data_IF_753753748394
#
_entry.id   IF_753753748394
#
_cell.length_a   1.000
_cell.length_b   1.000
_cell.length_c   1.000
_cell.angle_alpha   90.00
_cell.angle_beta   90.00
_cell.angle_gamma   90.00
#
_symmetry.space_group_name_H-M   'P 1'
#
loop_
_entity.id
_entity.type
_entity.pdbx_description
1 polymer ?
#
# COMPACT_ATOMS: atom_id res chain seq x y z
N UNK A 1 19.36 9.94 5.80
CA UNK A 1 18.22 9.85 6.80
C UNK A 1 16.72 9.40 5.97
N UNK A 2 16.34 8.28 5.93
CA UNK A 2 15.33 7.95 4.47
C UNK A 2 14.09 8.78 5.13
N UNK A 3 14.11 9.95 4.17
CA UNK A 3 12.60 10.78 4.17
C UNK A 3 11.52 10.07 3.66
N UNK A 4 10.20 9.93 4.70
CA UNK A 4 8.83 9.37 3.88
C UNK A 4 8.66 11.13 3.02
N UNK A 5 8.31 10.77 1.76
CA UNK A 5 7.81 11.40 0.99
C UNK A 5 6.06 11.13 0.83
N UNK A 6 5.29 12.34 1.10
CA UNK A 6 3.91 12.31 0.91
C UNK A 6 2.91 12.89 0.52
N UNK A 7 2.19 12.77 -0.61
CA UNK A 7 1.42 13.45 -1.26
C UNK A 7 0.97 14.57 -0.51
N UNK A 8 0.93 15.63 -1.71
CA UNK A 8 -0.39 16.78 -0.72
C UNK A 8 -1.50 16.89 -1.65
N UNK A 9 -1.84 15.88 -2.55
CA UNK A 9 -3.23 16.10 -2.88
C UNK A 9 -4.15 14.51 -2.17
N UNK A 10 -3.32 14.07 -0.91
CA UNK A 10 -3.99 12.85 -0.04
C UNK A 10 -4.78 14.15 1.33
N UNK A 11 -6.05 13.67 1.36
CA UNK A 11 -6.13 13.84 3.00
C UNK A 11 -5.43 13.70 3.97
N UNK A 12 -5.25 14.42 5.14
CA UNK A 12 -4.23 14.60 6.54
C UNK A 12 -4.68 12.73 6.82
N UNK A 13 -5.87 12.20 7.47
CA UNK A 13 -5.55 11.01 7.36
C UNK A 13 -5.03 9.83 6.89
N UNK A 14 -5.42 10.08 5.31
CA UNK A 14 -4.24 9.28 4.10
C UNK A 14 -2.66 9.53 4.65
N UNK A 15 -2.40 10.40 4.29
CA UNK A 15 -0.96 10.65 5.06
C UNK A 15 -0.51 10.09 6.58
N UNK A 16 -1.52 10.45 7.14
CA UNK A 16 -1.03 9.90 8.61
C UNK A 16 -0.78 8.33 8.57
N UNK A 17 -2.06 7.57 7.64
CA UNK A 17 -1.68 6.34 7.65
C UNK A 17 -0.73 5.54 7.33
N UNK A 18 -0.28 6.19 5.92
CA UNK A 18 0.93 5.94 5.59
C UNK A 18 2.18 5.87 6.01
N UNK A 19 2.02 7.19 6.72
CA UNK A 19 3.27 7.66 7.90
C UNK A 19 3.59 6.37 9.16
N UNK A 20 2.16 5.84 9.81
CA UNK A 20 2.26 4.74 10.65
C UNK A 20 2.88 3.57 9.96
N UNK A 21 2.11 3.12 9.03
CA UNK A 21 2.64 2.18 7.67
C UNK A 21 4.16 2.22 7.54
N UNK A 22 4.73 3.48 7.19
CA UNK A 22 6.04 3.18 7.24
C UNK A 22 6.82 3.05 8.67
N UNK A 23 6.45 4.22 9.85
CA UNK A 23 7.18 3.80 10.98
C UNK A 23 7.28 2.54 11.43
N UNK A 24 5.91 1.65 11.05
CA UNK A 24 6.39 0.48 11.28
C UNK A 24 7.36 -0.83 10.60
N UNK A 25 7.26 -0.34 9.14
CA UNK A 25 7.93 -0.73 8.37
C UNK A 25 9.57 -1.10 8.95
N UNK A 26 9.95 0.44 8.87
CA UNK A 26 11.18 0.76 9.82
C UNK A 26 11.53 -0.05 10.92
N UNK A 27 10.36 -0.51 12.02
CA UNK A 27 10.49 -0.78 13.52
C UNK A 27 11.07 -2.30 13.16
N UNK A 28 10.61 -2.82 12.09
CA UNK A 28 11.05 -4.02 11.33
C UNK A 28 12.40 -4.05 10.57
N UNK A 29 12.65 -3.07 10.20
CA UNK A 29 13.52 -3.03 9.30
C UNK A 29 13.59 -3.46 7.92
N UNK A 30 12.46 -3.33 7.05
CA UNK A 30 12.12 -3.34 5.83
C UNK A 30 12.12 -2.20 5.39
N UNK A 31 13.02 -2.46 4.39
CA UNK A 31 13.05 -1.34 3.48
C UNK A 31 11.95 -1.37 2.70
N UNK A 32 11.45 0.15 2.65
CA UNK A 32 10.69 0.41 1.31
C UNK A 32 10.59 2.05 1.09
N UNK A 33 9.75 2.20 -0.39
CA UNK A 33 9.59 3.59 -0.83
C UNK A 33 8.09 4.21 -0.77
N UNK A 34 7.87 5.41 -0.87
CA UNK A 34 7.01 6.28 -1.28
C UNK A 34 6.86 6.98 -2.32
N UNK A 35 6.01 6.94 -2.94
CA UNK A 35 5.59 7.94 -4.52
C UNK A 35 6.45 7.32 -5.49
N UNK A 36 6.15 5.64 -5.65
CA UNK A 36 7.21 5.63 -6.66
C UNK A 36 6.14 5.00 -8.03
N UNK A 37 6.82 5.92 -9.08
CA UNK A 37 6.35 5.32 -10.27
C UNK A 37 6.80 4.38 -11.01
N UNK A 38 5.94 3.20 -11.23
CA UNK A 38 6.05 2.47 -12.15
C UNK A 38 5.94 2.10 -13.45
N UNK A 39 7.07 1.27 -13.76
CA UNK A 39 6.93 1.37 -15.32
C UNK A 39 4.86 0.51 -15.90
N UNK A 40 4.46 0.40 -15.63
CA UNK A 40 3.06 0.60 -15.67
C UNK A 40 1.94 1.57 -15.80
N UNK A 41 2.71 2.83 -15.03
CA UNK A 41 2.02 4.07 -14.57
C UNK A 41 1.35 4.21 -13.46
N UNK A 42 1.27 3.06 -12.85
CA UNK A 42 0.74 2.81 -11.32
C UNK A 42 1.79 3.53 -10.24
N UNK A 43 0.96 4.59 -9.58
CA UNK A 43 1.51 5.12 -7.89
C UNK A 43 1.03 4.02 -7.01
N UNK A 44 1.55 3.25 -6.50
CA UNK A 44 1.07 2.62 -4.82
C UNK A 44 2.19 3.81 -3.70
N UNK A 45 0.60 3.70 -2.76
CA UNK A 45 0.92 4.35 -1.46
C UNK A 45 2.65 3.98 -0.64
N UNK A 46 3.03 2.91 -0.97
CA UNK A 46 3.77 2.02 -0.30
C UNK A 46 4.69 0.93 -0.76
N UNK A 47 5.42 0.75 -1.64
CA UNK A 47 6.46 -0.44 -1.68
C UNK A 47 7.61 -0.54 -1.27
N UNK A 48 7.38 -1.84 -0.64
CA UNK A 48 8.47 -2.42 0.24
C UNK A 48 8.54 -3.69 -0.14
N UNK A 49 9.50 -4.08 -1.31
CA UNK A 49 10.34 -4.76 -2.05
C UNK A 49 10.55 -6.53 -1.29
N UNK A 50 10.89 -6.18 -0.41
CA UNK A 50 11.10 -7.26 0.24
C UNK A 50 10.24 -8.02 1.61
N UNK A 51 9.12 -7.24 1.60
CA UNK A 51 7.79 -7.86 2.29
C UNK A 51 6.92 -8.93 1.65
N UNK A 52 6.21 -9.54 2.00
CA UNK A 52 5.43 -11.00 1.96
C UNK A 52 4.16 -10.23 0.95
N UNK A 53 3.69 -9.05 1.01
CA UNK A 53 2.96 -8.22 0.38
C UNK A 53 3.65 -7.04 -0.46
N UNK A 54 4.27 -6.80 -1.50
CA UNK A 54 5.38 -5.74 -1.90
C UNK A 54 4.65 -4.53 -1.70
N UNK A 55 3.75 -4.49 -2.37
CA UNK A 55 2.23 -2.89 -1.96
C UNK A 55 1.60 -3.29 -1.11
N UNK A 56 1.71 -1.70 -0.26
CA UNK A 56 0.40 -1.43 0.60
C UNK A 56 -0.30 -0.32 0.03
N UNK A 57 -1.35 -0.68 0.32
CA UNK A 57 -2.27 0.43 -0.37
C UNK A 57 -3.26 1.25 0.95
N UNK A 58 -2.83 2.27 1.18
CA UNK A 58 -3.83 2.92 2.01
C UNK A 58 -5.44 3.39 1.49
N UNK A 59 -6.45 3.19 2.04
CA UNK A 59 -7.57 3.42 1.95
C UNK A 59 -8.48 4.47 2.54
N UNK A 60 -8.74 5.16 1.56
CA UNK A 60 -9.12 6.72 2.43
C UNK A 60 -10.66 6.92 2.25
N UNK A 61 -11.19 7.35 1.03
CA UNK A 61 -11.96 7.54 -0.12
C UNK A 61 -12.97 6.35 -0.54
N UNK A 62 -11.46 5.74 -1.25
CA UNK A 62 -11.75 4.59 -1.78
C UNK A 62 -12.22 2.90 -1.39
N UNK A 63 -12.80 2.38 -1.60
CA UNK A 63 -13.27 1.00 -1.62
C UNK A 63 -12.08 -0.11 -2.29
N UNK A 64 -11.98 -1.66 -1.75
CA UNK A 64 -11.02 -2.20 -2.45
C UNK A 64 -11.54 -2.72 -3.87
N UNK A 65 -13.15 -2.84 -3.84
CA UNK A 65 -13.64 -2.59 -4.86
C UNK A 65 -12.97 -1.87 -6.35
N UNK A 66 -13.71 -0.79 -5.65
CA UNK A 66 -12.91 0.40 -6.36
C UNK A 66 -11.52 0.13 -7.05
N UNK A 67 -10.34 -0.14 -5.64
CA UNK A 67 -9.02 -0.64 -6.47
C UNK A 67 -9.01 -1.45 -7.41
N UNK A 68 -10.00 -2.10 -7.36
CA UNK A 68 -9.82 -3.57 -8.23
C UNK A 68 -10.32 -2.86 -9.68
N UNK A 69 -11.43 -2.67 -10.17
CA UNK A 69 -12.01 -1.72 -10.81
C UNK A 69 -10.72 -1.00 -11.35
N UNK A 70 -10.13 0.10 -10.99
CA UNK A 70 -9.52 1.01 -11.35
C UNK A 70 -8.20 1.01 -11.47
N UNK A 71 -7.84 0.36 -10.49
CA UNK A 71 -6.20 0.15 -10.45
C UNK A 71 -5.60 -1.29 -10.71
N UNK A 72 -6.12 -2.16 -10.48
CA UNK A 72 -5.59 -3.41 -10.18
C UNK A 72 -5.21 -4.04 -11.68
N UNK A 73 -5.91 -3.83 -12.94
CA UNK A 73 -5.76 -4.25 -13.96
C UNK A 73 -4.50 -3.48 -14.75
N UNK A 74 -4.37 -2.49 -14.58
CA UNK A 74 -2.67 -1.82 -14.92
C UNK A 74 -1.38 -2.44 -14.33
N UNK A 75 -1.62 -3.32 -13.15
CA UNK A 75 -0.32 -3.60 -12.84
C UNK A 75 -0.12 -4.97 -13.55
N UNK A 76 0.84 -5.39 -14.00
CA UNK A 76 1.51 -6.82 -14.60
C UNK A 76 0.46 -7.79 -13.54
N UNK A 77 0.32 -9.11 -14.70
CA UNK A 77 -0.25 -10.23 -14.13
C UNK A 77 0.13 -11.00 -12.92
N UNK A 78 1.60 -11.21 -12.95
CA UNK A 78 1.62 -11.49 -11.81
C UNK A 78 1.69 -11.33 -10.44
N UNK A 79 1.39 -9.88 -10.05
CA UNK A 79 0.66 -9.29 -8.84
C UNK A 79 -0.74 -9.19 -8.82
N UNK A 80 -1.52 -9.65 -9.71
CA UNK A 80 -3.27 -9.62 -9.99
C UNK A 80 -3.66 -11.02 -9.47
N UNK A 81 -2.61 -11.71 -8.84
CA UNK A 81 -2.87 -13.08 -8.68
C UNK A 81 -3.33 -13.01 -6.80
N UNK A 82 -4.29 -14.00 -6.85
CA UNK A 82 -5.17 -14.18 -5.44
C UNK A 82 -5.16 -15.67 -4.97
N UNK A 83 -4.80 -15.77 -3.90
CA UNK A 83 -5.60 -17.26 -3.10
C UNK A 83 -6.84 -17.72 -3.13
N UNK A 84 -7.10 -18.79 -2.80
CA UNK A 84 -8.53 -19.50 -3.06
C UNK A 84 -9.55 -18.50 -1.76
N UNK A 85 -9.57 -17.87 -1.30
CA UNK A 85 -9.71 -16.47 0.18
C UNK A 85 -10.60 -15.52 -1.10
N UNK A 86 -10.05 -15.30 -2.00
CA UNK A 86 -10.18 -13.97 -2.97
C UNK A 86 -9.04 -13.19 -2.81
N UNK A 87 -8.59 -13.03 -2.03
CA UNK A 87 -7.88 -12.22 -1.32
C UNK A 87 -6.23 -11.84 -2.16
N UNK A 88 -5.61 -10.78 -2.69
CA UNK A 88 -4.53 -10.51 -3.32
C UNK A 88 -3.30 -11.04 -3.08
N UNK A 89 -2.56 -11.23 -3.08
CA UNK A 89 -1.29 -12.17 -2.92
C UNK A 89 -0.20 -10.63 -2.95
N UNK A 90 -0.02 -9.92 -4.06
CA UNK A 90 1.14 -8.76 -3.49
C UNK A 90 0.56 -7.82 -3.11
N UNK A 91 -0.82 -7.51 -2.42
CA UNK A 91 -1.23 -6.13 -1.89
C UNK A 91 -1.85 -6.28 -0.36
N UNK A 92 -1.27 -5.18 0.43
CA UNK A 92 -2.10 -5.33 1.75
C UNK A 92 -3.00 -3.72 1.94
N UNK A 93 -4.18 -4.13 2.29
CA UNK A 93 -5.21 -2.69 2.22
C UNK A 93 -5.45 -2.39 3.83
N UNK A 94 -4.67 -0.98 3.90
CA UNK A 94 -4.98 -0.34 5.32
C UNK A 94 -5.82 0.75 4.95
N UNK A 95 -7.00 0.93 5.94
CA UNK A 95 -7.77 1.66 6.39
C UNK A 95 -7.51 2.90 6.55
N UNK A 96 -7.36 4.24 6.31
CA UNK A 96 -7.41 5.25 6.61
C UNK A 96 -8.08 5.51 8.04
N UNK A 97 -9.61 5.11 7.95
CA UNK A 97 -10.24 6.23 9.15
C UNK A 97 -10.39 5.44 10.21
N UNK A 98 -9.41 3.94 10.39
CA UNK A 98 -9.73 3.27 11.89
C UNK A 98 -8.25 3.68 11.87
N UNK A 99 -7.61 3.24 13.78
CA UNK A 99 -6.62 3.64 13.65
C UNK A 99 -5.92 2.10 13.10
N UNK A 100 -4.15 2.59 12.83
CA UNK A 100 -3.30 1.80 12.70
C UNK A 100 -3.20 0.32 13.43
N UNK A 101 -2.85 -0.57 12.64
CA UNK A 101 -3.39 -2.13 12.92
C UNK A 101 -1.99 -2.89 12.40
N UNK A 102 -1.17 -3.00 13.11
CA UNK A 102 -0.08 -3.42 12.74
C UNK A 102 -0.07 -5.13 12.15
N UNK A 103 -1.24 -5.69 12.94
CA UNK A 103 -1.16 -6.98 12.31
C UNK A 103 -2.09 -7.34 11.58
N UNK A 104 -2.72 -6.09 10.37
CA UNK A 104 -2.86 -6.26 8.77
C UNK A 104 -1.63 -6.45 7.63
N UNK A 105 -0.47 -6.04 8.20
CA UNK A 105 0.64 -6.39 7.76
C UNK A 105 1.75 -7.31 8.19
N UNK A 106 1.11 -8.36 8.87
CA UNK A 106 1.84 -10.00 8.80
C UNK A 106 1.30 -10.78 7.72
#
# INVERSE_FOLDING_TARGET
>A
MNAVRLSAEHTDAHRRMIFEVCNYLLSQGIPFYTEVRLKCGCIPDVVAPTHITPFIEVLSTETMEMFEELKLSKYPEEFQRRYNSGRLKSFTFVDARNPFNPDELQ
#
